data_IF_638876135568
#
_entry.id   IF_638876135568
#
_cell.length_a   1.000
_cell.length_b   1.000
_cell.length_c   1.000
_cell.angle_alpha   90.00
_cell.angle_beta   90.00
_cell.angle_gamma   90.00
#
_symmetry.space_group_name_H-M   'P 1'
#
loop_
_entity.id
_entity.type
_entity.pdbx_description
1 polymer ?
#
# COMPACT_ATOMS: atom_id res chain seq x y z
N UNK A 1 1.63 20.52 11.49
CA UNK A 1 2.82 19.46 11.84
C UNK A 1 3.25 18.44 11.73
N UNK A 2 4.00 18.06 10.53
CA UNK A 2 4.27 16.54 10.63
C UNK A 2 5.77 15.95 11.11
N UNK A 3 5.45 14.46 11.51
CA UNK A 3 5.69 13.85 12.39
C UNK A 3 5.94 12.44 12.14
N UNK A 4 7.10 11.45 12.57
CA UNK A 4 7.17 10.35 12.72
C UNK A 4 6.77 9.68 14.05
N UNK A 5 5.58 8.66 14.31
CA UNK A 5 5.30 8.10 15.76
C UNK A 5 6.63 7.54 16.26
N UNK A 6 7.10 6.65 15.79
CA UNK A 6 8.54 5.82 16.52
C UNK A 6 9.68 7.01 16.67
N UNK A 7 9.64 8.57 16.29
CA UNK A 7 10.62 9.66 16.72
C UNK A 7 10.42 10.12 18.01
N UNK A 8 9.13 10.27 17.83
CA UNK A 8 8.99 11.08 19.29
C UNK A 8 8.82 10.28 20.61
N UNK A 9 9.05 11.17 21.36
CA UNK A 9 9.48 11.27 23.16
C UNK A 9 7.91 10.64 23.53
N UNK A 10 7.73 10.30 24.47
CA UNK A 10 6.49 10.63 25.50
C UNK A 10 6.22 11.91 25.82
N UNK A 11 7.26 13.03 26.21
CA UNK A 11 7.07 13.80 26.72
C UNK A 11 6.41 15.38 24.94
N UNK A 12 7.13 14.79 24.12
CA UNK A 12 6.76 15.29 22.86
C UNK A 12 5.84 15.05 21.87
N UNK A 13 5.09 13.32 22.23
CA UNK A 13 3.58 13.00 22.15
C UNK A 13 2.63 13.62 22.94
N UNK A 14 2.84 14.08 24.27
CA UNK A 14 2.15 14.43 25.21
C UNK A 14 1.73 16.20 24.68
N UNK A 15 2.70 16.98 23.61
CA UNK A 15 1.92 18.38 23.44
C UNK A 15 1.45 17.95 21.96
N UNK A 16 0.93 16.85 21.60
CA UNK A 16 0.34 16.37 19.92
C UNK A 16 -1.13 17.30 20.39
N UNK A 17 -1.69 18.24 19.72
CA UNK A 17 -2.49 17.93 19.69
C UNK A 17 -3.85 16.79 18.73
N UNK A 18 -3.87 15.64 19.80
CA UNK A 18 -4.44 14.43 19.24
C UNK A 18 -5.79 14.15 18.37
N UNK A 19 -6.81 15.44 19.25
CA UNK A 19 -7.86 15.37 18.46
C UNK A 19 -7.75 15.86 17.08
N UNK A 20 -7.28 17.02 16.81
CA UNK A 20 -7.25 16.91 15.40
C UNK A 20 -5.85 16.69 14.60
N UNK A 21 -5.06 15.96 15.01
CA UNK A 21 -4.05 15.25 14.30
C UNK A 21 -4.63 13.84 13.81
N UNK A 22 -4.18 13.84 12.40
CA UNK A 22 -5.08 12.27 11.61
C UNK A 22 -3.25 11.99 11.85
N UNK A 23 -3.58 10.43 12.37
CA UNK A 23 -2.50 9.27 12.48
C UNK A 23 -2.53 8.58 11.43
N UNK A 24 -1.45 8.66 10.34
CA UNK A 24 -1.54 7.68 8.91
C UNK A 24 -0.99 6.42 9.12
N UNK A 25 -1.96 5.68 8.79
CA UNK A 25 -1.28 3.88 9.46
C UNK A 25 -1.04 3.59 8.34
N UNK A 26 0.50 3.21 7.38
CA UNK A 26 0.82 2.75 6.32
C UNK A 26 0.88 0.80 6.37
N UNK A 27 -0.13 0.18 5.23
CA UNK A 27 -0.09 -0.79 5.65
C UNK A 27 0.61 -1.94 4.37
N UNK A 28 1.94 -2.69 4.41
CA UNK A 28 2.31 -2.82 3.20
C UNK A 28 2.28 -4.60 3.47
N UNK A 29 2.81 -5.48 2.92
CA UNK A 29 2.97 -6.95 2.74
C UNK A 29 4.55 -7.35 2.73
N UNK A 30 4.76 -8.74 2.87
CA UNK A 30 5.72 -9.37 2.27
C UNK A 30 5.50 -10.65 1.30
N UNK A 31 5.39 -10.48 0.27
CA UNK A 31 4.49 -11.63 -0.86
C UNK A 31 5.84 -11.55 -1.87
N UNK A 32 5.34 -11.95 -2.92
CA UNK A 32 6.11 -12.47 -3.84
C UNK A 32 5.78 -11.42 -5.00
N UNK A 33 7.07 -10.82 -5.56
CA UNK A 33 6.41 -9.82 -7.02
C UNK A 33 7.30 -10.53 -8.16
N UNK A 34 7.01 -11.40 -8.77
CA UNK A 34 7.63 -11.92 -9.55
C UNK A 34 9.21 -12.26 -9.47
N UNK A 35 10.01 -12.86 -10.13
CA UNK A 35 11.57 -13.33 -10.28
C UNK A 35 12.09 -11.51 -10.47
N UNK A 36 11.75 -10.06 -10.51
CA UNK A 36 12.37 -8.83 -10.76
C UNK A 36 12.51 -8.28 -9.74
N UNK A 37 11.22 -8.10 -8.51
CA UNK A 37 11.24 -6.98 -7.53
C UNK A 37 11.36 -7.95 -6.13
N UNK A 38 11.78 -7.05 -5.33
CA UNK A 38 11.67 -7.69 -3.79
C UNK A 38 10.77 -8.01 -3.41
N UNK A 39 10.69 -9.17 -2.60
CA UNK A 39 9.26 -9.70 -1.42
C UNK A 39 8.71 -8.44 -0.66
N UNK A 40 9.54 -7.64 -0.71
CA UNK A 40 9.21 -6.80 0.53
C UNK A 40 8.39 -4.73 -0.50
N UNK A 41 8.06 -5.15 -1.70
CA UNK A 41 7.62 -4.54 -2.65
C UNK A 41 6.68 -3.40 -2.52
N UNK A 42 5.92 -4.16 -1.30
CA UNK A 42 4.12 -3.45 -0.48
C UNK A 42 4.92 -2.42 0.37
N UNK A 43 5.55 -3.21 1.30
CA UNK A 43 6.62 -2.30 2.03
C UNK A 43 7.00 -1.32 2.04
N UNK A 44 8.05 -1.40 1.01
CA UNK A 44 9.00 -0.18 0.67
C UNK A 44 8.34 0.57 -0.30
N UNK A 45 6.81 0.52 -1.19
CA UNK A 45 6.34 1.68 -1.73
C UNK A 45 5.61 1.91 -0.51
N UNK A 46 4.97 1.32 0.36
CA UNK A 46 4.20 2.25 1.99
C UNK A 46 5.19 3.23 2.25
N UNK A 47 6.60 3.00 2.59
CA UNK A 47 7.97 3.90 3.30
C UNK A 47 7.64 4.62 2.12
N UNK A 48 8.07 4.63 1.08
CA UNK A 48 8.35 5.90 -0.45
C UNK A 48 6.52 6.38 0.06
N UNK A 49 5.74 5.88 -0.10
CA UNK A 49 4.12 6.84 0.08
C UNK A 49 4.38 7.96 1.00
N UNK A 50 4.81 7.12 2.44
CA UNK A 50 4.45 8.61 3.67
C UNK A 50 5.86 9.45 3.34
N UNK A 51 6.72 9.47 2.42
CA UNK A 51 8.03 10.12 2.36
C UNK A 51 7.43 11.57 1.39
N UNK A 52 6.71 10.58 0.26
CA UNK A 52 5.93 11.10 -0.98
C UNK A 52 5.10 12.25 -0.45
N UNK A 53 4.25 11.77 0.60
CA UNK A 53 3.11 12.26 1.38
C UNK A 53 3.54 13.75 1.90
N UNK A 54 4.82 13.79 3.30
CA UNK A 54 5.36 14.27 3.60
C UNK A 54 5.58 15.84 2.58
N UNK A 55 6.21 15.27 1.90
CA UNK A 55 6.90 16.44 0.72
C UNK A 55 5.71 17.28 0.23
N UNK A 56 4.57 16.80 -0.56
CA UNK A 56 3.56 17.47 -1.20
C UNK A 56 2.66 17.79 0.25
N UNK A 57 2.84 17.76 1.26
CA UNK A 57 1.79 18.73 2.41
C UNK A 57 2.93 19.78 3.15
N UNK A 58 4.41 20.11 2.35
CA UNK A 58 5.37 21.00 3.32
C UNK A 58 4.53 22.58 3.53
N UNK A 59 4.14 22.54 2.80
CA UNK A 59 3.09 24.09 2.49
C UNK A 59 1.81 24.53 3.22
N UNK A 60 1.09 22.66 3.63
CA UNK A 60 0.01 22.61 3.71
C UNK A 60 -0.07 22.51 5.57
N UNK A 61 -1.27 23.43 5.86
CA UNK A 61 -1.48 23.58 7.58
C UNK A 61 -1.94 22.44 8.20
N UNK A 62 -1.65 21.09 8.53
CA UNK A 62 -1.85 19.74 8.33
C UNK A 62 -1.29 19.41 9.52
N UNK A 63 -1.79 18.84 10.98
CA UNK A 63 -1.14 17.71 12.23
C UNK A 63 -1.79 16.38 11.44
N UNK A 64 -0.15 16.07 11.16
CA UNK A 64 -0.63 14.00 10.49
C UNK A 64 0.73 14.17 11.49
N UNK A 65 0.78 12.74 11.86
CA UNK A 65 1.77 11.71 12.61
C UNK A 65 1.79 10.55 11.40
N UNK A 66 2.66 10.18 10.73
CA UNK A 66 2.92 8.91 10.46
C UNK A 66 3.89 7.81 11.35
N UNK A 67 2.91 6.79 11.51
CA UNK A 67 3.31 5.48 12.16
C UNK A 67 3.69 4.63 11.19
N UNK A 68 4.74 4.00 11.89
CA UNK A 68 5.78 2.90 11.35
C UNK A 68 4.76 1.60 10.66
N UNK A 69 5.51 1.65 9.44
CA UNK A 69 4.75 0.85 8.37
C UNK A 69 4.86 -0.78 8.90
N UNK A 70 3.56 -1.06 9.01
CA UNK A 70 3.13 -2.68 8.73
C UNK A 70 3.49 -3.42 7.81
N UNK A 71 4.77 -4.05 8.14
CA UNK A 71 5.24 -5.20 7.38
C UNK A 71 4.97 -6.28 6.59
N UNK A 72 3.72 -6.65 7.35
CA UNK A 72 3.27 -8.10 7.15
C UNK A 72 1.97 -7.72 7.05
N UNK A 73 1.32 -8.53 5.81
CA UNK A 73 0.08 -8.41 5.86
C UNK A 73 -0.79 -9.54 5.30
N UNK A 74 -1.92 -9.40 4.42
CA UNK A 74 -2.62 -10.72 3.85
C UNK A 74 -2.14 -10.71 2.45
N UNK A 75 -1.62 -11.90 2.22
CA UNK A 75 -0.89 -12.12 1.49
C UNK A 75 -1.43 -13.93 1.18
N UNK A 76 -2.69 -14.37 1.51
CA UNK A 76 -3.17 -15.62 1.28
C UNK A 76 -2.76 -16.06 -0.21
N UNK A 77 -3.21 -15.28 -1.26
CA UNK A 77 -3.41 -16.03 -2.35
C UNK A 77 -1.59 -15.92 -2.81
N UNK A 78 -0.56 -15.20 -2.37
CA UNK A 78 0.72 -15.52 -2.30
C UNK A 78 1.30 -16.57 -1.83
N UNK A 79 0.78 -17.57 -1.01
CA UNK A 79 1.54 -18.53 0.39
C UNK A 79 2.40 -19.68 -0.39
N UNK A 80 1.78 -19.69 -1.55
CA UNK A 80 2.62 -20.99 -2.27
C UNK A 80 3.51 -20.81 -2.79
N UNK A 81 3.99 -19.74 -2.95
CA UNK A 81 5.23 -18.93 -3.43
C UNK A 81 6.69 -18.57 -2.82
N UNK A 82 7.84 -18.84 -2.43
CA UNK A 82 8.91 -18.99 -2.04
C UNK A 82 8.90 -17.39 -1.44
N UNK A 83 9.39 -17.37 0.31
CA UNK A 83 9.54 -16.00 0.48
C UNK A 83 8.16 -15.28 0.78
N UNK A 84 7.24 -15.85 0.49
CA UNK A 84 5.82 -15.04 1.21
C UNK A 84 5.53 -15.45 2.09
N UNK A 85 5.12 -13.90 3.07
CA UNK A 85 4.74 -14.20 4.79
C UNK A 85 3.56 -13.37 5.15
N UNK A 86 2.56 -14.42 5.14
CA UNK A 86 0.98 -13.84 5.66
C UNK A 86 0.22 -14.34 7.21
N UNK A 87 -0.15 -13.23 7.45
CA UNK A 87 -1.06 -13.32 8.91
C UNK A 87 -2.42 -13.98 8.37
N UNK A 88 -2.85 -15.01 9.28
CA UNK A 88 -4.63 -14.97 8.90
C UNK A 88 -5.13 -14.32 9.51
N UNK A 89 -6.65 -14.12 8.69
CA UNK A 89 -7.47 -12.29 8.72
C UNK A 89 -7.58 -12.52 10.21
N UNK A 90 -8.01 -12.94 11.12
CA UNK A 90 -8.26 -12.69 12.47
C UNK A 90 -6.79 -12.12 12.90
N UNK A 91 -5.86 -12.65 12.72
CA UNK A 91 -4.54 -12.77 13.31
C UNK A 91 -4.18 -10.60 13.05
N UNK A 92 -4.35 -10.80 11.60
CA UNK A 92 -4.21 -9.35 11.66
C UNK A 92 -5.34 -8.05 11.75
N UNK A 93 -6.68 -8.63 12.22
CA UNK A 93 -7.77 -8.13 12.52
C UNK A 93 -7.25 -7.53 13.98
N UNK A 94 -7.01 -8.66 14.94
CA UNK A 94 -6.90 -8.30 15.84
C UNK A 94 -5.42 -7.10 16.54
N UNK A 95 -4.21 -7.47 15.26
CA UNK A 95 -3.38 -6.58 15.59
C UNK A 95 -3.63 -5.36 15.18
N UNK A 96 -4.40 -4.86 14.33
CA UNK A 96 -4.94 -3.71 13.58
C UNK A 96 -6.09 -3.15 14.78
N UNK A 97 -7.08 -3.85 15.44
CA UNK A 97 -7.89 -3.91 16.25
C UNK A 97 -7.13 -2.97 17.45
N UNK A 98 -6.09 -3.34 18.14
CA UNK A 98 -5.13 -2.85 19.18
C UNK A 98 -4.69 -2.07 19.15
N UNK A 99 -3.67 -2.01 18.11
CA UNK A 99 -3.73 -0.26 17.59
C UNK A 99 -4.52 0.57 17.53
N UNK A 100 -5.46 0.43 16.77
CA UNK A 100 -6.61 1.37 16.55
C UNK A 100 -6.70 1.97 18.43
N UNK A 101 -7.32 0.52 19.13
CA UNK A 101 -7.85 1.00 20.86
C UNK A 101 -6.57 1.89 21.55
N UNK A 102 -5.20 1.25 21.12
CA UNK A 102 -4.50 2.08 21.81
C UNK A 102 -4.38 3.59 21.25
N UNK A 103 -4.43 4.07 20.36
CA UNK A 103 -4.55 5.01 19.73
C UNK A 103 -5.84 6.24 20.02
N UNK A 104 -6.67 5.64 20.28
CA UNK A 104 -8.02 6.00 20.56
C UNK A 104 -7.86 6.18 22.49
N UNK A 105 -7.27 5.18 22.91
CA UNK A 105 -7.27 5.42 24.10
C UNK A 105 -6.24 6.61 24.72
N UNK A 106 -5.30 6.64 23.77
CA UNK A 106 -4.25 8.27 23.83
C UNK A 106 -4.94 9.62 23.37
N UNK A 107 -6.12 9.42 23.07
CA UNK A 107 -6.99 10.20 22.46
C UNK A 107 -7.10 10.81 20.93
N UNK A 108 -6.39 10.01 20.22
CA UNK A 108 -6.36 10.31 18.66
C UNK A 108 -8.16 10.19 18.15
N UNK A 109 -8.46 11.08 17.02
CA UNK A 109 -9.26 11.09 16.55
C UNK A 109 -9.62 10.52 15.35
N UNK A 110 -8.64 10.97 14.46
CA UNK A 110 -8.72 10.64 13.01
C UNK A 110 -7.44 9.37 12.93
N UNK A 111 -8.35 8.55 12.42
CA UNK A 111 -7.34 7.22 11.95
C UNK A 111 -7.26 6.94 10.50
N UNK A 112 -6.19 6.54 9.51
CA UNK A 112 -6.26 6.58 8.35
C UNK A 112 -5.37 5.90 8.16
N UNK A 113 -6.04 4.50 7.79
CA UNK A 113 -5.52 3.66 6.81
C UNK A 113 -5.00 3.69 5.46
N UNK A 114 -3.29 3.91 5.34
CA UNK A 114 -2.79 3.39 4.20
C UNK A 114 -2.56 2.49 3.25
N UNK A 115 -3.69 2.06 3.01
CA UNK A 115 -3.91 0.55 2.41
C UNK A 115 -2.64 0.47 0.87
N UNK A 116 -1.27 -0.19 0.78
CA UNK A 116 -0.46 -0.23 -0.28
C UNK A 116 -0.45 -1.86 -0.50
N UNK A 117 -1.05 -3.16 -0.14
CA UNK A 117 -1.58 -4.02 -0.93
C UNK A 117 -2.83 -4.34 -0.96
N UNK A 118 -3.37 -4.67 -2.12
CA UNK A 118 -4.28 -5.00 -2.20
C UNK A 118 -5.30 -5.94 -1.43
N UNK A 119 -4.63 -7.04 -1.14
CA UNK A 119 -5.10 -8.04 0.19
C UNK A 119 -5.35 -7.72 1.28
N UNK A 120 -4.41 -6.40 1.67
CA UNK A 120 -4.97 -5.49 2.84
C UNK A 120 -6.66 -5.01 3.11
N UNK A 121 -7.28 -5.01 1.87
CA UNK A 121 -8.52 -3.80 1.93
C UNK A 121 -9.27 -4.41 2.43
N UNK A 122 -9.91 -5.52 1.62
CA UNK A 122 -11.26 -6.09 2.65
C UNK A 122 -10.82 -6.09 4.67
N UNK A 123 -9.94 -6.13 5.26
CA UNK A 123 -9.74 -5.98 6.43
C UNK A 123 -9.99 -4.88 6.88
N UNK A 124 -9.29 -3.68 6.09
CA UNK A 124 -9.37 -2.40 6.66
C UNK A 124 -10.26 -1.36 6.35
N UNK A 125 -11.52 -2.00 5.80
CA UNK A 125 -12.52 -1.93 5.12
C UNK A 125 -13.35 -2.32 6.69
N UNK A 126 -13.46 -3.72 7.14
CA UNK A 126 -13.94 -3.83 7.76
C UNK A 126 -13.89 -3.25 9.75
N UNK A 127 -12.55 -3.53 9.81
CA UNK A 127 -11.85 -2.77 11.09
C UNK A 127 -12.46 -1.34 11.14
N UNK A 128 -12.32 -0.55 10.12
CA UNK A 128 -13.07 0.77 10.02
C UNK A 128 -14.32 1.00 11.00
N UNK A 129 -15.18 0.10 10.50
CA UNK A 129 -16.69 -0.05 10.83
C UNK A 129 -16.61 -0.17 12.28
N UNK A 130 -15.85 -1.33 12.99
CA UNK A 130 -15.77 -1.97 14.12
C UNK A 130 -15.33 -0.81 15.17
N UNK A 131 -13.85 -0.45 14.89
CA UNK A 131 -13.37 0.95 15.79
C UNK A 131 -14.14 1.91 15.41
N UNK A 132 -14.82 2.46 14.77
CA UNK A 132 -15.75 3.74 14.30
C UNK A 132 -16.86 3.62 15.68
N UNK A 133 -17.26 2.08 15.61
CA UNK A 133 -18.70 1.72 16.90
C UNK A 133 -18.02 1.50 18.01
N UNK A 134 -16.64 1.41 18.28
CA UNK A 134 -16.82 1.02 19.47
C UNK A 134 -15.64 1.94 20.60
N UNK A 135 -14.47 2.55 19.50
CA UNK A 135 -13.47 3.66 20.43
C UNK A 135 -14.36 5.12 19.80
N UNK A 136 -15.80 5.38 19.14
CA UNK A 136 -15.70 7.03 18.29
C UNK A 136 -14.79 6.99 18.07
N UNK A 137 -13.73 6.67 17.09
CA UNK A 137 -13.23 7.42 16.60
C UNK A 137 -13.59 7.82 14.64
N UNK A 138 -12.74 8.42 13.94
CA UNK A 138 -13.09 8.74 12.71
C UNK A 138 -12.57 7.69 11.63
N UNK A 139 -11.96 6.78 11.08
CA UNK A 139 -10.97 5.88 10.54
C UNK A 139 -11.70 6.01 8.80
N UNK A 140 -10.61 5.89 8.56
CA UNK A 140 -10.44 6.29 6.61
C UNK A 140 -9.67 5.14 6.57
N UNK A 141 -10.37 4.90 5.30
CA UNK A 141 -9.14 3.71 4.14
C UNK A 141 -8.80 4.53 2.51
N UNK A 142 -7.96 4.66 2.44
CA UNK A 142 -6.96 5.51 1.65
C UNK A 142 -6.59 4.59 1.07
N UNK A 143 -6.45 3.92 -0.20
CA UNK A 143 -5.67 3.41 -1.48
C UNK A 143 -4.42 4.10 -1.70
N UNK A 144 -3.11 3.58 -1.66
CA UNK A 144 -1.93 4.26 -2.22
C UNK A 144 -1.69 4.65 -3.52
N UNK A 145 -2.44 3.43 -4.50
CA UNK A 145 -2.06 3.75 -5.70
C UNK A 145 -3.45 4.28 -6.65
N UNK A 146 -2.91 5.33 -7.23
CA UNK A 146 -3.34 6.20 -8.10
C UNK A 146 -3.81 5.93 -9.63
N UNK A 147 -4.12 4.26 -9.80
CA UNK A 147 -4.12 2.97 -10.70
C UNK A 147 -4.81 3.27 -11.78
N UNK A 148 -5.89 3.98 -11.48
CA UNK A 148 -7.05 4.69 -12.45
C UNK A 148 -6.63 6.09 -12.92
N UNK A 149 -5.84 6.48 -12.12
CA UNK A 149 -5.63 8.05 -12.75
C UNK A 149 -5.15 8.06 -14.22
N UNK A 150 -5.22 9.31 -15.19
CA UNK A 150 -5.46 9.23 -16.57
C UNK A 150 -3.79 9.47 -17.26
N UNK A 151 -2.77 10.12 -16.75
CA UNK A 151 -1.64 10.15 -16.32
C UNK A 151 -1.19 9.28 -16.06
N UNK A 152 -1.39 8.03 -14.92
CA UNK A 152 -0.94 7.03 -14.57
C UNK A 152 -0.94 6.01 -15.65
N UNK A 153 -2.24 5.63 -15.99
CA UNK A 153 -2.41 5.25 -17.12
C UNK A 153 -1.93 5.36 -18.55
N UNK A 154 -1.66 6.32 -18.91
CA UNK A 154 -0.93 6.90 -19.97
C UNK A 154 0.75 6.29 -19.67
N UNK A 155 1.39 6.58 -18.66
CA UNK A 155 2.61 5.84 -18.38
C UNK A 155 2.85 4.85 -19.04
N UNK A 156 1.71 3.36 -19.13
CA UNK A 156 2.20 2.36 -18.95
C UNK A 156 2.21 2.08 -20.43
N UNK A 157 3.09 1.51 -20.60
CA UNK A 157 3.38 0.70 -21.78
C UNK A 157 2.99 -0.46 -22.42
N UNK A 158 3.35 -1.44 -21.50
CA UNK A 158 3.89 -2.94 -22.06
C UNK A 158 2.01 -3.48 -21.30
N UNK A 159 1.65 -3.25 -19.80
CA UNK A 159 0.44 -4.30 -18.94
C UNK A 159 -0.59 -3.76 -18.86
N UNK A 160 -0.86 -2.69 -19.90
CA UNK A 160 -2.22 -1.93 -19.71
C UNK A 160 -3.54 -2.55 -19.06
N UNK A 161 -3.33 -3.40 -19.52
CA UNK A 161 -4.66 -4.60 -19.36
C UNK A 161 -4.79 -5.30 -18.10
N UNK A 162 -3.56 -5.69 -17.73
CA UNK A 162 -3.41 -6.71 -16.36
C UNK A 162 -2.21 -6.28 -15.41
N UNK A 163 -1.96 -5.04 -15.63
CA UNK A 163 -0.84 -4.44 -14.48
C UNK A 163 -1.36 -4.16 -13.06
N UNK A 164 -1.70 -5.12 -12.40
CA UNK A 164 -2.10 -4.83 -11.01
C UNK A 164 -1.58 -5.31 -9.86
N UNK A 165 -0.33 -6.31 -10.31
CA UNK A 165 0.35 -7.13 -9.40
C UNK A 165 2.19 -7.29 -10.24
N UNK A 166 2.78 -6.87 -9.36
CA UNK A 166 4.41 -7.35 -9.75
C UNK A 166 4.30 -6.79 -10.82
N UNK A 167 4.02 -6.04 -11.93
CA UNK A 167 3.90 -5.46 -12.84
C UNK A 167 4.40 -4.22 -13.22
N UNK A 168 4.35 -3.52 -14.31
CA UNK A 168 5.01 -1.99 -14.74
C UNK A 168 4.96 -1.26 -13.73
N UNK A 169 3.92 -0.97 -13.24
CA UNK A 169 3.79 0.09 -12.08
C UNK A 169 4.54 -0.15 -10.98
N UNK A 170 4.71 -1.34 -10.47
CA UNK A 170 5.06 -1.72 -8.83
C UNK A 170 6.69 -1.48 -9.29
N UNK A 171 7.28 -2.31 -10.33
CA UNK A 171 8.53 -2.35 -10.92
C UNK A 171 8.83 -1.20 -11.30
N UNK A 172 8.17 -0.34 -11.28
CA UNK A 172 8.82 1.21 -11.65
C UNK A 172 9.41 1.92 -10.05
N UNK A 173 7.43 1.69 -9.64
CA UNK A 173 8.07 2.51 -8.26
C UNK A 173 9.17 1.95 -7.14
N UNK A 174 9.54 0.83 -7.22
CA UNK A 174 10.74 0.57 -6.37
C UNK A 174 12.53 0.53 -7.16
N UNK A 175 12.18 1.25 -8.08
CA UNK A 175 13.44 1.27 -9.17
C UNK A 175 13.65 3.00 -8.28
N UNK A 176 12.56 3.65 -8.14
CA UNK A 176 12.83 5.21 -7.51
C UNK A 176 13.38 4.60 -6.37
N UNK A 177 12.77 3.57 -5.10
CA UNK A 177 12.97 3.82 -4.09
C UNK A 177 14.60 3.00 -3.80
N UNK A 178 14.93 1.83 -4.38
CA UNK A 178 15.96 1.76 -4.93
C UNK A 178 16.31 0.20 -6.42
N UNK A 179 17.18 1.15 -7.29
CA UNK A 179 16.97 -0.16 -8.54
C UNK A 179 17.59 -1.00 -8.70
N UNK A 180 19.28 -1.03 -7.31
CA UNK A 180 19.67 -2.24 -7.17
C UNK A 180 18.86 -3.41 -6.77
N UNK A 181 17.44 -3.16 -6.06
CA UNK A 181 16.62 -4.31 -5.95
C UNK A 181 16.08 -4.97 -6.64
N UNK A 182 15.79 -4.26 -8.26
CA UNK A 182 15.67 -4.42 -8.98
C UNK A 182 16.08 -5.78 -10.08
N UNK A 183 15.57 -6.57 -10.82
CA UNK A 183 16.73 -7.96 -11.45
C UNK A 183 15.38 -7.66 -12.79
N UNK A 184 15.41 -6.59 -13.60
CA UNK A 184 14.65 -6.97 -15.05
C UNK A 184 15.18 -7.69 -16.11
N UNK A 185 16.38 -8.16 -15.82
CA UNK A 185 17.02 -9.51 -16.67
C UNK A 185 15.99 -10.57 -16.46
N UNK A 186 15.34 -11.04 -15.19
CA UNK A 186 14.95 -12.07 -14.71
C UNK A 186 13.70 -11.92 -14.65
N UNK A 187 12.56 -11.13 -15.21
CA UNK A 187 10.98 -10.47 -15.40
C UNK A 187 10.80 -11.19 -16.50
N UNK A 188 9.36 -11.58 -16.26
CA UNK A 188 8.81 -12.71 -17.38
C UNK A 188 7.41 -11.83 -17.10
N UNK A 189 6.53 -12.06 -18.35
CA UNK A 189 5.17 -11.20 -18.41
C UNK A 189 4.58 -12.37 -17.74
N UNK A 190 2.92 -12.00 -16.90
CA UNK A 190 2.05 -13.10 -16.01
C UNK A 190 0.86 -12.36 -16.90
N UNK A 191 0.45 -13.77 -17.61
CA UNK A 191 -0.90 -13.64 -18.12
C UNK A 191 -2.24 -14.54 -17.51
N UNK A 192 -3.01 -14.45 -16.95
CA UNK A 192 -4.23 -15.02 -16.59
C UNK A 192 -4.64 -16.34 -17.39
N UNK A 193 -4.41 -17.08 -16.24
CA UNK A 193 -4.57 -18.96 -16.57
C UNK A 193 -6.01 -19.18 -17.84
N UNK A 194 -6.92 -18.20 -17.23
CA UNK A 194 -8.47 -18.57 -17.91
C UNK A 194 -9.23 -17.53 -17.70
N UNK A 195 -10.31 -17.57 -18.25
CA UNK A 195 -11.13 -16.54 -18.98
C UNK A 195 -11.77 -16.26 -17.65
N UNK A 196 -12.08 -17.23 -16.69
CA UNK A 196 -13.06 -16.85 -15.42
C UNK A 196 -12.71 -16.08 -14.95
N UNK A 197 -11.20 -15.31 -14.80
CA UNK A 197 -10.85 -14.37 -13.79
C UNK A 197 -11.24 -13.05 -14.25
N UNK A 198 -11.95 -12.95 -15.20
CA UNK A 198 -12.99 -11.56 -15.50
C UNK A 198 -14.36 -12.10 -15.01
N UNK A 199 -14.88 -12.98 -14.45
CA UNK A 199 -16.04 -13.15 -13.65
C UNK A 199 -15.67 -12.98 -12.32
N UNK A 200 -14.81 -12.26 -11.38
CA UNK A 200 -14.33 -12.13 -10.24
C UNK A 200 -14.35 -13.21 -9.58
N UNK A 201 -13.46 -14.27 -10.02
CA UNK A 201 -12.51 -15.21 -9.78
C UNK A 201 -11.76 -15.17 -8.31
N UNK A 202 -12.18 -15.38 -7.36
CA UNK A 202 -10.77 -14.98 -5.81
C UNK A 202 -9.83 -15.88 -6.93
N UNK A 203 -8.92 -15.10 -6.99
CA UNK A 203 -7.59 -15.52 -7.74
C UNK A 203 -6.62 -15.86 -6.77
N UNK A 204 -5.44 -17.04 -7.09
CA UNK A 204 -4.14 -17.32 -6.55
C UNK A 204 -3.37 -16.79 -7.27
N UNK A 205 -2.35 -17.05 -6.85
CA UNK A 205 -1.13 -16.16 -7.81
C UNK A 205 -0.63 -16.95 -8.61
N UNK A 206 -0.93 -18.53 -8.59
CA UNK A 206 -0.65 -19.77 -9.30
C UNK A 206 -1.39 -19.74 -10.66
N UNK A 207 -2.82 -18.36 -10.28
CA UNK A 207 -3.50 -18.84 -11.64
C UNK A 207 -2.87 -17.33 -12.92
N UNK A 208 -2.07 -16.74 -12.15
CA UNK A 208 -1.59 -16.02 -13.21
C UNK A 208 0.31 -16.91 -14.10
N UNK A 209 0.06 -16.90 -15.38
CA UNK A 209 1.45 -18.03 -15.49
C UNK A 209 1.85 -17.32 -17.05
N UNK A 210 3.23 -17.54 -17.31
CA UNK A 210 3.80 -17.39 -18.43
C UNK A 210 2.81 -17.65 -19.93
N UNK A 211 3.40 -17.14 -20.76
CA UNK A 211 3.12 -17.44 -21.96
C UNK A 211 3.22 -19.23 -21.93
N UNK A 212 4.30 -20.19 -21.53
CA UNK A 212 4.31 -21.42 -21.74
C UNK A 212 3.17 -22.01 -20.70
N UNK A 213 3.03 -21.48 -19.93
CA UNK A 213 1.84 -21.93 -18.49
C UNK A 213 2.49 -22.26 -17.40
N UNK A 214 3.69 -21.55 -17.50
CA UNK A 214 4.27 -22.17 -15.52
C UNK A 214 3.70 -20.96 -14.78
N UNK A 215 3.40 -20.98 -13.70
CA UNK A 215 2.76 -20.03 -12.46
C UNK A 215 4.11 -19.24 -12.59
N UNK A 216 3.39 -18.17 -12.39
CA UNK A 216 4.96 -16.82 -12.72
C UNK A 216 4.47 -15.82 -10.74
N UNK A 217 3.10 -16.00 -11.16
CA UNK A 217 2.40 -14.92 -9.80
C UNK A 217 2.50 -13.72 -10.05
N UNK A 218 2.47 -12.92 -11.22
CA UNK A 218 2.41 -11.75 -11.01
C UNK A 218 1.02 -11.55 -12.32
N UNK A 219 0.89 -10.33 -12.37
CA UNK A 219 -0.44 -9.53 -13.47
C UNK A 219 0.14 -8.60 -13.92
N UNK A 220 1.10 -8.93 -14.85
CA UNK A 220 1.61 -7.61 -15.47
C UNK A 220 2.61 -8.03 -16.62
N UNK A 221 3.14 -6.79 -17.06
CA UNK A 221 4.51 -7.08 -18.06
C UNK A 221 5.95 -5.85 -17.07
N UNK A 222 6.28 -6.65 -16.28
CA UNK A 222 7.00 -5.38 -15.77
C UNK A 222 8.50 -4.86 -16.73
N UNK A 223 8.70 -5.65 -18.42
CA UNK A 223 9.64 -5.27 -19.02
C UNK A 223 9.67 -3.85 -19.33
N UNK A 224 8.31 -3.07 -19.07
CA UNK A 224 8.72 -1.65 -19.67
C UNK A 224 9.08 -1.01 -18.53
N UNK A 225 8.84 -1.15 -17.11
CA UNK A 225 9.52 -0.48 -16.11
C UNK A 225 10.60 0.29 -16.23
N UNK A 226 10.68 1.73 -15.57
CA UNK A 226 11.57 2.65 -15.84
C UNK A 226 11.59 3.53 -14.37
N UNK A 227 12.59 4.26 -13.86
CA UNK A 227 12.47 5.02 -12.48
C UNK A 227 11.67 6.04 -12.56
N UNK A 228 11.72 6.67 -14.23
CA UNK A 228 10.64 8.08 -14.77
C UNK A 228 9.50 7.70 -14.45
N UNK A 229 9.04 6.45 -14.68
CA UNK A 229 7.56 6.10 -14.40
C UNK A 229 7.27 5.89 -13.38
N UNK A 230 8.06 5.14 -12.22
CA UNK A 230 7.88 5.44 -11.16
C UNK A 230 7.52 6.29 -10.29
N UNK A 231 8.57 7.34 -10.64
CA UNK A 231 8.56 8.91 -10.35
C UNK A 231 7.34 9.56 -10.27
N UNK A 232 6.46 9.37 -11.33
CA UNK A 232 5.35 10.30 -11.76
C UNK A 232 4.58 9.23 -11.08
N UNK A 233 4.11 7.78 -11.06
CA UNK A 233 3.43 7.05 -10.50
C UNK A 233 3.41 7.62 -8.51
N UNK A 234 4.70 7.76 -8.18
CA UNK A 234 4.43 8.18 -6.53
C UNK A 234 4.21 9.66 -6.39
N UNK A 235 4.78 10.20 -7.09
CA UNK A 235 4.21 11.92 -7.31
C UNK A 235 2.63 11.96 -7.32
N UNK A 236 1.86 11.65 -8.23
CA UNK A 236 0.69 11.70 -8.61
C UNK A 236 -0.26 10.85 -7.64
N UNK A 237 -0.25 9.48 -6.70
CA UNK A 237 -0.70 8.56 -5.81
C UNK A 237 -0.76 9.64 -4.60
N UNK A 238 0.40 10.14 -4.39
CA UNK A 238 1.09 11.17 -3.11
C UNK A 238 0.33 12.58 -3.39
N UNK A 239 -0.20 13.35 -4.28
CA UNK A 239 -0.85 14.09 -4.24
C UNK A 239 -2.54 13.79 -4.25
N UNK A 240 -2.86 12.76 -4.87
CA UNK A 240 -4.62 12.32 -4.37
C UNK A 240 -4.54 11.79 -2.87
N UNK A 241 -3.72 10.79 -2.55
CA UNK A 241 -4.21 11.17 -1.11
C UNK A 241 -4.31 12.38 -0.06
N UNK A 242 -2.79 13.47 -0.42
CA UNK A 242 -3.10 14.15 -0.20
C UNK A 242 -4.13 15.37 0.17
N UNK A 243 -5.05 15.22 -0.91
CA UNK A 243 -6.47 15.94 -1.56
C UNK A 243 -7.19 15.14 -0.55
N UNK A 244 -7.47 13.83 -0.29
CA UNK A 244 -8.18 12.86 0.81
C UNK A 244 -7.61 13.80 2.53
N UNK A 245 -6.43 13.84 2.39
CA UNK A 245 -5.98 14.15 3.98
C UNK A 245 -6.33 15.50 4.14
N UNK A 246 -6.48 16.21 3.22
CA UNK A 246 -7.60 17.57 3.03
C UNK A 246 -8.29 17.62 3.65
N UNK A 247 -9.51 16.77 3.10
CA UNK A 247 -11.07 16.41 3.21
C UNK A 247 -11.15 15.85 4.94
N UNK A 248 -9.71 15.11 5.11
CA UNK A 248 -10.02 14.56 6.71
C UNK A 248 -9.60 15.47 7.66
N UNK A 249 -8.29 16.23 7.51
CA UNK A 249 -8.42 17.78 8.23
C UNK A 249 -9.64 18.67 8.35
N UNK A 250 -10.39 18.58 7.58
CA UNK A 250 -11.05 19.72 7.40
C UNK A 250 -12.58 19.05 7.54
N UNK A 251 -12.64 17.63 7.91
CA UNK A 251 -13.78 16.57 8.76
C UNK A 251 -13.56 17.12 10.60
#
# INVERSE_FOLDING_TARGET
MICKYQELTRLEMEQVDRENTIVLIPLGALEQHGNQAPLGTDTLIAGAMCDYIEKELKDEDINLVLFPVIPVGLSTEHKDFCGSITFKPMTYYHMLYDICESLAHHGFKKLAFLVCHGGNTPIANLISREVRSDFKVYPFVLNSGAFDHPDVKATISKGSTFDFHGGEMETSMVMVIDESLVKLDTSEKGIPKNTAMKAHLSWLASDWVTEEGKPIGIGGDPSGATKEKGEIILTISAKEIVKDLILIRDF
#
